data_IF_668205098441
#
_entry.id   IF_668205098441
#
_cell.length_a   1.000
_cell.length_b   1.000
_cell.length_c   1.000
_cell.angle_alpha   90.00
_cell.angle_beta   90.00
_cell.angle_gamma   90.00
#
_symmetry.space_group_name_H-M   'P 1'
#
loop_
_entity.id
_entity.type
_entity.pdbx_description
1 polymer ?
#
# COMPACT_ATOMS: atom_id res chain seq x y z
N UNK A 1 -12.88 20.91 -10.03
CA UNK A 1 -11.97 19.64 -10.84
C UNK A 1 -11.68 18.43 -9.99
N UNK A 2 -10.95 19.00 -8.45
CA UNK A 2 -9.85 18.32 -7.54
C UNK A 2 -11.41 16.99 -7.18
N UNK A 3 -12.49 17.03 -7.11
CA UNK A 3 -13.45 16.03 -6.53
C UNK A 3 -13.37 14.95 -7.29
N UNK A 4 -13.80 15.47 -8.87
CA UNK A 4 -13.99 14.09 -9.86
C UNK A 4 -12.65 13.23 -9.45
N UNK A 5 -11.58 13.86 -9.40
CA UNK A 5 -10.42 13.09 -9.56
C UNK A 5 -10.28 12.30 -8.22
N UNK A 6 -10.43 12.93 -7.01
CA UNK A 6 -10.60 11.99 -5.44
C UNK A 6 -11.79 10.54 -5.75
N UNK A 7 -12.84 10.84 -6.34
CA UNK A 7 -14.04 9.98 -7.04
C UNK A 7 -13.29 8.92 -8.00
N UNK A 8 -12.91 9.72 -8.61
CA UNK A 8 -11.75 8.33 -9.61
C UNK A 8 -10.71 7.57 -8.93
N UNK A 9 -9.89 7.87 -8.12
CA UNK A 9 -8.68 7.22 -7.21
C UNK A 9 -9.93 6.05 -6.32
N UNK A 10 -10.99 7.07 -5.50
CA UNK A 10 -11.94 6.11 -5.19
C UNK A 10 -11.72 5.23 -5.53
N UNK A 11 -12.64 5.25 -6.29
CA UNK A 11 -13.00 4.12 -7.57
C UNK A 11 -11.81 3.15 -7.76
N UNK A 12 -10.66 3.79 -8.20
CA UNK A 12 -9.67 2.60 -8.46
C UNK A 12 -8.96 2.16 -7.35
N UNK A 13 -8.55 2.38 -6.20
CA UNK A 13 -8.96 2.08 -5.15
C UNK A 13 -9.33 0.93 -4.25
N UNK A 14 -10.69 0.75 -4.54
CA UNK A 14 -11.94 0.03 -4.10
C UNK A 14 -11.64 -1.39 -5.44
N UNK A 15 -11.45 -0.60 -6.49
CA UNK A 15 -11.38 -1.71 -8.01
C UNK A 15 -10.41 -2.95 -7.19
N UNK A 16 -9.43 -2.09 -7.03
CA UNK A 16 -7.74 -2.83 -6.81
C UNK A 16 -8.05 -3.75 -5.38
N UNK A 17 -8.63 -3.17 -4.41
CA UNK A 17 -9.41 -3.90 -3.17
C UNK A 17 -10.46 -5.08 -3.59
N UNK A 18 -11.10 -5.06 -4.10
CA UNK A 18 -12.27 -6.16 -4.64
C UNK A 18 -11.06 -7.43 -5.51
N UNK A 19 -10.18 -6.47 -6.47
CA UNK A 19 -9.44 -7.28 -7.20
C UNK A 19 -8.47 -8.46 -6.07
N UNK A 20 -8.25 -7.62 -5.58
CA UNK A 20 -7.43 -8.29 -3.98
C UNK A 20 -7.76 -9.23 -3.24
N UNK A 21 -9.09 -9.34 -3.09
CA UNK A 21 -10.06 -9.59 -2.02
C UNK A 21 -10.30 -11.23 -2.93
N UNK A 22 -10.78 -11.05 -4.26
CA UNK A 22 -10.74 -12.06 -5.09
C UNK A 22 -9.29 -12.73 -4.88
N UNK A 23 -8.39 -12.45 -4.93
CA UNK A 23 -7.04 -13.29 -5.00
C UNK A 23 -7.09 -14.21 -3.44
N UNK A 24 -7.73 -13.35 -2.40
CA UNK A 24 -7.16 -14.26 -0.94
C UNK A 24 -8.54 -15.21 -0.98
N UNK A 25 -9.41 -16.00 -1.74
CA UNK A 25 -9.79 -17.37 -1.52
C UNK A 25 -8.90 -18.07 -2.09
N UNK A 26 -8.14 -18.47 -2.64
CA UNK A 26 -7.37 -19.69 -3.29
C UNK A 26 -5.93 -19.75 -2.77
N UNK A 27 -5.44 -18.48 -1.70
CA UNK A 27 -4.42 -18.63 -1.18
C UNK A 27 -4.45 -19.49 0.14
N UNK A 28 -3.32 -19.99 0.24
CA UNK A 28 -3.01 -21.20 1.62
C UNK A 28 -2.96 -19.76 3.15
N UNK A 29 -3.74 -20.08 4.15
CA UNK A 29 -4.14 -19.34 5.42
C UNK A 29 -2.82 -18.34 6.23
N UNK A 30 -1.53 -19.29 5.60
CA UNK A 30 -0.54 -17.93 6.00
C UNK A 30 -0.40 -16.83 5.07
N UNK A 31 -0.44 -16.76 4.02
CA UNK A 31 -0.69 -15.88 3.15
C UNK A 31 -2.13 -14.61 3.02
N UNK A 32 -3.05 -15.45 3.71
CA UNK A 32 -4.09 -13.75 3.69
C UNK A 32 -3.72 -13.14 5.15
N UNK A 33 -2.75 -13.41 5.75
CA UNK A 33 -2.55 -11.91 6.64
C UNK A 33 -2.07 -11.33 6.31
N UNK A 34 -0.83 -10.92 5.04
CA UNK A 34 -0.93 -10.18 4.04
C UNK A 34 -1.70 -9.39 3.35
N UNK A 35 -2.08 -10.47 2.90
CA UNK A 35 -3.45 -9.54 2.06
C UNK A 35 -4.44 -8.57 2.50
N UNK A 36 -4.45 -8.86 4.03
CA UNK A 36 -5.86 -8.48 5.10
C UNK A 36 -5.07 -6.89 4.92
N UNK A 37 -3.55 -6.64 5.11
CA UNK A 37 -3.03 -5.55 5.75
C UNK A 37 -2.78 -4.62 4.02
N UNK A 38 -2.78 -5.54 3.38
CA UNK A 38 -3.03 -4.56 2.29
C UNK A 38 -4.31 -4.18 2.14
N UNK A 39 -5.43 -4.52 1.93
CA UNK A 39 -6.88 -4.63 1.99
C UNK A 39 -7.20 -2.90 2.98
N UNK A 40 -6.29 -3.28 4.33
CA UNK A 40 -6.75 -2.37 5.36
C UNK A 40 -6.25 -0.87 4.73
N UNK A 41 -4.57 -0.99 4.53
CA UNK A 41 -4.29 0.16 4.32
C UNK A 41 -4.67 0.53 2.36
N UNK A 42 -4.92 0.07 1.57
CA UNK A 42 -6.01 0.42 0.64
C UNK A 42 -7.60 0.41 0.98
N UNK A 43 -8.07 0.31 2.07
CA UNK A 43 -9.22 0.66 2.28
C UNK A 43 -9.31 1.60 3.31
N UNK A 44 -8.39 2.12 3.73
CA UNK A 44 -8.31 3.51 4.57
C UNK A 44 -7.93 4.77 3.89
N UNK A 45 -7.33 4.15 2.75
CA UNK A 45 -6.90 5.43 1.41
C UNK A 45 -8.04 5.09 0.94
N UNK A 46 -8.83 4.94 0.58
CA UNK A 46 -10.42 4.81 -0.45
C UNK A 46 -11.01 5.37 0.40
N UNK A 47 -11.40 5.11 2.03
CA UNK A 47 -12.55 5.72 2.71
C UNK A 47 -11.72 7.47 3.05
N UNK A 48 -10.55 7.53 2.90
CA UNK A 48 -10.10 8.54 3.24
C UNK A 48 -10.06 9.88 2.02
N UNK A 49 -9.97 9.41 0.67
CA UNK A 49 -10.27 9.52 -0.33
C UNK A 49 -11.82 10.03 -0.77
N UNK A 50 -12.38 9.35 -0.29
CA UNK A 50 -14.23 9.11 -0.44
C UNK A 50 -14.69 10.65 0.28
N UNK A 51 -14.24 10.62 1.37
CA UNK A 51 -14.40 11.74 2.48
C UNK A 51 -14.22 13.13 1.64
N UNK A 52 -12.71 13.05 0.96
CA UNK A 52 -12.49 14.31 0.30
C UNK A 52 -13.17 14.40 -1.34
N UNK A 53 -14.41 13.56 -1.57
CA UNK A 53 -14.71 13.76 -3.01
C UNK A 53 -16.04 14.14 -2.20
N UNK A 54 -16.65 13.98 -0.67
CA UNK A 54 -17.44 14.26 -0.17
C UNK A 54 -17.87 15.56 0.15
N UNK A 55 -16.45 15.70 0.69
CA UNK A 55 -16.79 16.85 1.76
C UNK A 55 -17.03 18.32 1.23
N UNK A 56 -17.28 18.63 0.05
CA UNK A 56 -18.24 19.66 -0.64
C UNK A 56 -20.06 19.72 0.32
N UNK A 57 -20.40 18.79 0.22
CA UNK A 57 -21.72 18.32 0.79
C UNK A 57 -21.66 18.59 2.37
N UNK A 58 -20.60 18.31 3.18
CA UNK A 58 -20.84 18.41 4.28
C UNK A 58 -19.78 18.96 5.09
N UNK A 59 -20.01 19.68 5.98
CA UNK A 59 -18.13 20.62 6.81
C UNK A 59 -18.23 19.64 8.09
N UNK A 60 -19.01 19.02 8.27
CA UNK A 60 -18.91 17.69 9.67
C UNK A 60 -17.93 17.01 9.35
N UNK A 61 -17.52 16.38 7.93
CA UNK A 61 -17.03 15.62 7.20
C UNK A 61 -15.34 15.81 7.54
N UNK A 62 -15.05 17.17 7.17
CA UNK A 62 -13.44 17.87 7.01
C UNK A 62 -12.90 17.15 8.49
N UNK A 63 -13.49 17.64 9.64
CA UNK A 63 -12.60 16.86 10.65
C UNK A 63 -12.74 14.76 11.12
N UNK A 64 -13.29 14.11 10.22
CA UNK A 64 -13.17 13.30 9.87
C UNK A 64 -12.27 12.84 8.95
N UNK A 65 -12.45 13.45 7.84
CA UNK A 65 -11.32 13.39 6.50
C UNK A 65 -9.81 14.00 7.15
N UNK A 66 -9.89 15.03 8.30
CA UNK A 66 -8.54 15.02 8.57
C UNK A 66 -7.68 13.72 9.20
N UNK A 67 -8.61 13.07 9.92
CA UNK A 67 -8.38 12.26 11.00
C UNK A 67 -7.81 10.96 10.18
N UNK A 68 -8.69 10.58 9.28
CA UNK A 68 -8.44 9.37 8.16
C UNK A 68 -7.48 9.69 7.50
N UNK A 69 -7.41 10.83 7.22
CA UNK A 69 -6.21 10.89 5.99
C UNK A 69 -4.51 11.05 6.69
N UNK A 70 -4.74 11.89 7.60
CA UNK A 70 -3.23 11.39 8.73
C UNK A 70 -3.09 9.87 8.80
N UNK A 71 -4.01 9.38 9.39
CA UNK A 71 -4.02 8.11 9.22
C UNK A 71 -3.75 6.95 7.89
N UNK A 72 -4.29 7.40 6.64
CA UNK A 72 -4.28 6.84 5.49
C UNK A 72 -2.27 7.05 5.06
N UNK A 73 -1.99 8.13 5.40
CA UNK A 73 -0.55 8.91 5.30
C UNK A 73 0.38 8.55 5.83
N UNK A 74 0.13 7.39 7.19
CA UNK A 74 1.32 6.92 7.74
C UNK A 74 1.17 5.42 8.14
N UNK A 75 -0.15 4.91 7.62
CA UNK A 75 -0.20 3.74 7.72
C UNK A 75 -0.34 2.71 6.49
N UNK A 76 -1.09 3.35 5.61
CA UNK A 76 -1.20 2.78 4.17
C UNK A 76 -0.18 1.97 2.81
N UNK A 77 0.96 3.13 3.34
CA UNK A 77 2.05 2.73 2.21
C UNK A 77 2.76 2.13 3.28
N UNK A 78 2.99 1.87 4.48
CA UNK A 78 4.33 0.24 5.51
C UNK A 78 3.60 -0.18 5.40
N UNK A 79 1.94 -0.27 5.53
CA UNK A 79 1.27 -2.03 5.43
C UNK A 79 1.08 -2.30 4.10
N UNK A 80 1.10 -1.53 2.77
CA UNK A 80 1.43 -2.20 1.14
C UNK A 80 3.21 -2.64 1.56
N UNK A 81 4.00 -2.10 2.25
CA UNK A 81 5.18 -2.47 1.72
C UNK A 81 5.67 -3.58 2.11
N UNK A 82 5.34 -4.01 3.38
CA UNK A 82 5.34 -5.02 4.36
C UNK A 82 4.89 -6.30 3.89
N UNK A 83 3.50 -6.10 3.47
CA UNK A 83 2.54 -6.97 2.83
C UNK A 83 3.11 -7.50 1.16
N UNK A 84 3.82 -6.81 0.79
CA UNK A 84 4.69 -7.19 -0.49
C UNK A 84 6.18 -8.09 0.13
N UNK A 85 7.04 -7.44 0.84
CA UNK A 85 8.15 -8.06 1.68
C UNK A 85 7.92 -9.61 1.65
N UNK A 86 6.06 -9.68 2.54
CA UNK A 86 5.64 -11.10 2.91
C UNK A 86 5.54 -11.89 2.11
N UNK A 87 4.87 -11.42 1.07
CA UNK A 87 4.16 -12.28 -0.20
C UNK A 87 5.48 -12.70 -0.91
N UNK A 88 6.68 -11.58 -1.26
CA UNK A 88 7.70 -11.49 -2.41
C UNK A 88 8.90 -13.06 -1.51
N UNK A 89 8.78 -12.82 -0.03
CA UNK A 89 9.28 -13.75 0.87
C UNK A 89 9.09 -15.58 0.94
N UNK A 90 7.85 -15.30 0.68
CA UNK A 90 6.68 -16.31 1.24
C UNK A 90 6.88 -16.52 2.74
N UNK A 91 7.00 -15.80 3.14
CA UNK A 91 6.94 -15.69 5.15
C UNK A 91 5.51 -15.98 5.27
N UNK A 92 5.03 -16.60 6.39
CA UNK A 92 3.90 -17.03 7.21
C UNK A 92 3.68 -15.59 7.95
N UNK A 93 2.35 -15.11 7.66
CA UNK A 93 1.65 -13.80 8.87
C UNK A 93 1.05 -14.42 9.69
N UNK A 94 1.62 -14.16 10.79
CA UNK A 94 1.35 -14.58 12.20
C UNK A 94 0.30 -13.18 13.00
N UNK A 95 -0.94 -13.90 13.52
CA UNK A 95 -1.54 -13.07 13.89
C UNK A 95 -0.66 -11.84 15.09
N UNK A 96 0.06 -12.13 15.27
CA UNK A 96 0.71 -11.65 16.54
C UNK A 96 1.83 -10.26 16.16
N UNK A 97 1.80 -10.30 14.23
CA UNK A 97 2.50 -9.66 13.57
C UNK A 97 2.09 -8.22 13.72
N UNK A 98 0.35 -8.28 13.80
CA UNK A 98 -0.32 -6.88 13.37
C UNK A 98 0.15 -5.72 14.99
N UNK A 99 0.28 -6.91 15.74
CA UNK A 99 0.54 -6.13 17.11
C UNK A 99 2.19 -5.01 17.11
N UNK A 100 3.07 -6.03 16.87
CA UNK A 100 4.39 -5.56 16.91
C UNK A 100 4.57 -4.31 16.13
N UNK A 101 3.26 -4.50 14.43
CA UNK A 101 3.65 -3.30 13.67
C UNK A 101 3.35 -2.22 14.08
N UNK A 102 1.83 -2.23 14.77
CA UNK A 102 1.22 -1.73 15.05
C UNK A 102 1.56 -0.47 15.99
N UNK A 103 2.21 -1.71 17.44
CA UNK A 103 3.33 -0.81 18.71
C UNK A 103 4.30 -0.29 18.06
N UNK A 104 4.81 -0.88 17.01
CA UNK A 104 6.37 -0.13 16.51
C UNK A 104 6.27 1.28 15.61
N UNK A 105 5.08 1.22 14.95
CA UNK A 105 4.59 2.42 14.83
C UNK A 105 4.03 3.64 15.10
N UNK A 106 3.70 3.18 16.35
CA UNK A 106 2.70 3.72 17.48
C UNK A 106 4.41 4.64 18.08
N UNK A 107 4.78 3.76 18.57
CA UNK A 107 6.36 4.00 19.04
C UNK A 107 7.28 4.35 18.17
N UNK A 108 7.43 4.38 17.47
CA UNK A 108 8.35 5.32 16.36
C UNK A 108 7.40 7.00 16.18
N UNK A 109 6.65 7.15 15.68
CA UNK A 109 5.56 8.30 15.91
C UNK A 109 5.93 9.07 17.10
N UNK A 110 5.83 8.33 18.49
CA UNK A 110 5.55 9.17 19.42
C UNK A 110 6.97 9.26 19.92
N UNK A 111 7.91 8.50 19.63
CA UNK A 111 9.40 9.19 19.92
C UNK A 111 9.57 10.31 19.13
N UNK A 112 9.77 10.04 17.28
CA UNK A 112 9.92 11.26 16.73
C UNK A 112 9.00 12.42 17.09
N UNK A 113 7.66 12.55 17.28
CA UNK A 113 6.95 13.35 17.72
C UNK A 113 7.59 14.28 19.19
N UNK A 114 8.33 13.45 19.98
CA UNK A 114 8.75 13.63 20.78
C UNK A 114 9.82 15.46 20.76
N UNK A 115 10.77 14.34 19.35
CA UNK A 115 11.97 14.96 19.00
C UNK A 115 11.73 16.24 18.28
N UNK A 116 9.98 16.79 17.73
CA UNK A 116 9.51 17.45 16.94
C UNK A 116 9.89 17.06 15.13
N UNK A 117 10.13 15.80 14.93
CA UNK A 117 10.71 15.00 13.58
C UNK A 117 9.72 14.45 12.98
N UNK A 118 8.09 15.10 13.31
CA UNK A 118 6.99 14.46 11.93
C UNK A 118 7.23 14.39 10.80
N UNK A 119 8.53 15.42 10.43
CA UNK A 119 8.37 15.63 8.73
C UNK A 119 9.69 14.65 8.26
N UNK A 120 10.67 13.94 9.61
CA UNK A 120 11.72 13.00 9.13
C UNK A 120 10.83 11.61 9.31
N UNK A 121 10.10 11.52 10.08
CA UNK A 121 9.29 10.30 10.34
C UNK A 121 8.16 9.96 9.05
N UNK A 122 7.86 10.62 8.12
CA UNK A 122 7.20 10.41 7.38
C UNK A 122 7.92 10.24 6.09
N UNK A 123 9.47 10.55 6.09
CA UNK A 123 9.90 10.29 5.04
C UNK A 123 10.77 8.81 5.38
N UNK A 124 11.01 8.81 6.42
CA UNK A 124 12.19 7.52 7.05
C UNK A 124 10.95 6.42 6.56
N UNK A 125 9.91 6.13 6.91
CA UNK A 125 8.34 5.22 6.92
C UNK A 125 7.67 5.09 5.64
N UNK A 126 8.18 6.23 4.32
CA UNK A 126 7.21 5.67 3.15
C UNK A 126 8.72 5.50 2.89
N UNK A 127 9.70 5.86 2.82
CA UNK A 127 11.07 5.34 2.00
C UNK A 127 11.02 3.65 2.55
N UNK A 128 11.22 3.29 4.02
CA UNK A 128 11.46 2.37 4.41
C UNK A 128 10.49 1.23 3.83
N UNK A 129 9.16 1.64 3.52
CA UNK A 129 8.02 0.91 2.68
C UNK A 129 8.29 0.68 1.48
N UNK A 130 8.65 1.97 0.50
CA UNK A 130 9.11 1.93 -0.66
C UNK A 130 10.29 1.08 -0.38
N UNK A 131 11.38 0.86 0.24
CA UNK A 131 12.71 -0.38 0.09
C UNK A 131 11.98 -1.87 0.49
N UNK A 132 11.08 -2.23 1.58
CA UNK A 132 10.65 -3.54 1.86
C UNK A 132 9.88 -4.09 0.48
N UNK A 133 9.18 -3.45 0.05
CA UNK A 133 8.35 -3.47 -1.40
C UNK A 133 9.21 -3.59 -2.51
N UNK A 134 10.35 -3.26 -2.54
CA UNK A 134 11.22 -3.19 -3.86
C UNK A 134 12.18 -4.79 -3.51
N UNK A 135 12.95 -4.75 -2.39
CA UNK A 135 13.17 -5.83 -1.73
C UNK A 135 12.29 -7.34 -1.68
N UNK A 136 11.34 -7.09 -1.60
CA UNK A 136 9.94 -8.01 -1.84
C UNK A 136 10.03 -8.15 -3.45
N UNK A 137 9.92 -6.87 -4.39
CA UNK A 137 9.99 -7.76 -6.02
C UNK A 137 11.69 -7.95 -6.26
N UNK A 138 12.45 -7.82 -5.59
CA UNK A 138 13.52 -8.31 -6.39
C UNK A 138 14.26 -9.96 -5.94
N UNK A 139 13.65 -10.11 -4.34
CA UNK A 139 13.51 -11.52 -4.20
C UNK A 139 12.51 -12.45 -5.16
N UNK A 140 11.63 -12.04 -5.98
CA UNK A 140 11.08 -12.90 -7.21
C UNK A 140 11.31 -12.35 -8.59
N UNK A 141 12.21 -11.73 -8.91
CA UNK A 141 12.61 -11.00 -10.09
C UNK A 141 13.06 -11.97 -11.25
N UNK A 142 13.78 -12.85 -10.56
CA UNK A 142 14.07 -13.88 -11.02
C UNK A 142 12.74 -14.83 -12.12
N UNK A 143 11.53 -14.77 -11.35
CA UNK A 143 10.32 -15.33 -11.82
C UNK A 143 9.17 -14.48 -12.26
N UNK A 144 9.07 -13.52 -11.93
CA UNK A 144 8.04 -12.40 -12.91
C UNK A 144 8.82 -11.23 -12.44
N UNK A 145 9.15 -10.71 -13.58
CA UNK A 145 9.19 -9.35 -13.69
C UNK A 145 8.14 -7.96 -14.05
N UNK A 146 7.11 -8.75 -14.31
CA UNK A 146 5.92 -7.71 -14.09
C UNK A 146 5.70 -6.72 -12.64
N UNK A 147 5.95 -7.77 -11.42
CA UNK A 147 5.83 -6.85 -10.51
C UNK A 147 7.09 -5.72 -9.82
N UNK A 148 8.37 -5.84 -10.80
CA UNK A 148 9.64 -4.59 -10.73
C UNK A 148 8.98 -3.19 -11.52
N UNK A 149 7.96 -2.77 -12.61
CA UNK A 149 7.89 -1.65 -12.95
C UNK A 149 6.52 -1.08 -12.35
N UNK A 150 5.85 -1.85 -11.50
CA UNK A 150 4.85 -1.34 -10.70
C UNK A 150 5.26 -0.75 -9.54
N UNK A 151 6.16 -1.32 -8.99
CA UNK A 151 7.04 -1.14 -8.17
C UNK A 151 7.87 0.42 -8.21
N UNK A 152 8.76 -0.09 -9.00
CA UNK A 152 9.22 2.08 -9.70
C UNK A 152 8.80 2.57 -9.76
N UNK A 153 7.11 2.66 -10.19
CA UNK A 153 6.20 3.85 -10.46
C UNK A 153 5.85 4.41 -8.91
N UNK A 154 5.62 2.97 -7.89
CA UNK A 154 5.39 3.45 -6.42
C UNK A 154 6.37 4.28 -6.07
N UNK A 155 7.67 3.74 -6.21
CA UNK A 155 9.19 4.38 -5.66
C UNK A 155 9.10 5.89 -6.19
N UNK A 156 8.57 6.21 -7.66
CA UNK A 156 8.66 7.38 -8.53
C UNK A 156 7.70 8.33 -7.63
N UNK A 157 6.76 8.26 -7.29
CA UNK A 157 5.28 8.58 -7.10
C UNK A 157 5.66 9.01 -5.52
N UNK A 158 6.42 7.86 -4.75
CA UNK A 158 6.76 8.07 -3.36
C UNK A 158 7.82 9.59 -3.49
N UNK A 159 9.02 9.41 -4.01
CA UNK A 159 10.02 10.09 -3.83
C UNK A 159 9.77 11.10 -4.65
N UNK A 160 8.85 11.48 -5.59
CA UNK A 160 8.68 12.77 -6.30
C UNK A 160 8.62 14.08 -5.70
N UNK A 161 7.92 14.13 -4.37
CA UNK A 161 7.98 15.51 -3.22
C UNK A 161 9.67 15.90 -2.89
N UNK A 162 10.64 14.80 -3.13
CA UNK A 162 12.29 14.90 -3.51
C UNK A 162 12.34 16.59 -4.11
N UNK A 163 11.55 16.72 -5.14
CA UNK A 163 12.01 17.78 -6.10
C UNK A 163 11.21 18.94 -5.55
N UNK A 164 10.60 18.84 -4.62
CA UNK A 164 9.89 20.11 -4.18
C UNK A 164 10.38 20.24 -2.67
N UNK A 165 11.25 21.26 -2.47
CA UNK A 165 11.77 21.25 -0.49
C UNK A 165 10.56 21.30 0.39
N UNK A 166 10.35 21.02 1.16
CA UNK A 166 9.26 21.20 2.71
C UNK A 166 8.16 20.38 2.36
N UNK A 167 8.12 19.29 1.31
CA UNK A 167 6.74 18.73 1.33
C UNK A 167 6.82 17.19 1.60
N UNK A 168 5.60 16.48 2.71
CA UNK A 168 6.25 15.34 3.00
C UNK A 168 5.36 14.32 2.03
N UNK A 169 6.13 13.07 2.19
CA UNK A 169 5.97 12.11 0.94
C UNK A 169 4.03 11.80 1.15
N UNK A 170 3.48 11.93 0.00
CA UNK A 170 1.68 11.75 0.16
C UNK A 170 1.32 12.07 0.90
N UNK A 171 1.30 13.42 1.78
CA UNK A 171 0.90 14.12 2.32
C UNK A 171 -0.08 14.89 1.95
N UNK A 172 0.32 15.90 0.60
CA UNK A 172 -0.53 16.15 -0.35
C UNK A 172 -2.27 15.16 -1.29
N UNK A 173 -1.55 14.29 -0.63
CA UNK A 173 -2.58 13.17 -1.67
C UNK A 173 -3.77 12.97 -0.50
N UNK A 174 -4.02 13.18 0.87
CA UNK A 174 -4.73 13.33 1.14
C UNK A 174 -5.36 14.91 1.54
N UNK A 175 -4.54 15.98 0.94
CA UNK A 175 -5.03 17.37 1.38
C UNK A 175 -5.99 17.51 -0.11
N UNK A 176 -6.75 18.71 -0.01
CA UNK A 176 -7.47 18.96 -0.90
C UNK A 176 -6.44 20.45 -1.86
N UNK A 177 -5.78 19.39 -2.89
CA UNK A 177 -4.69 20.00 -4.41
C UNK A 177 -4.61 20.01 -5.33
N UNK A 178 -3.99 20.22 -6.50
CA UNK A 178 -3.43 20.24 -7.69
C UNK A 178 -2.71 18.77 -7.79
N UNK A 179 -1.85 18.48 -6.56
CA UNK A 179 -0.64 17.23 -6.79
C UNK A 179 -1.27 16.00 -7.12
N UNK A 180 -2.40 15.91 -5.93
CA UNK A 180 -3.28 15.02 -7.20
C UNK A 180 -2.98 13.89 -7.48
N UNK A 181 -2.72 14.55 -9.26
CA UNK A 181 -2.67 13.39 -10.24
C UNK A 181 -0.95 13.08 -10.40
N UNK A 182 -0.53 13.44 -9.78
CA UNK A 182 1.06 12.92 -9.63
C UNK A 182 1.46 12.01 -8.41
N UNK A 183 1.03 12.10 -7.68
CA UNK A 183 0.97 11.14 -6.47
C UNK A 183 -0.03 10.16 -6.26
N UNK A 184 -1.00 10.02 -7.63
CA UNK A 184 -2.17 9.03 -7.66
C UNK A 184 -1.09 7.31 -8.24
N UNK A 185 -0.43 7.63 -9.21
CA UNK A 185 0.50 6.66 -9.59
C UNK A 185 1.19 6.07 -8.04
N UNK A 186 1.87 6.27 -7.31
CA UNK A 186 2.59 5.75 -5.73
C UNK A 186 1.42 4.72 -5.44
N UNK A 187 0.41 5.53 -5.29
CA UNK A 187 -0.72 4.50 -4.79
C UNK A 187 -1.11 3.09 -5.20
N UNK A 188 -1.68 3.39 -6.57
CA UNK A 188 -1.88 2.43 -7.47
C UNK A 188 -0.47 1.37 -7.91
N UNK A 189 0.67 2.01 -8.16
CA UNK A 189 1.82 0.76 -7.77
C UNK A 189 2.27 0.57 -7.44
N UNK A 190 1.76 0.39 -5.99
CA UNK A 190 1.95 -0.24 -4.77
C UNK A 190 0.60 -1.05 -4.71
N UNK A 191 -0.22 -1.27 -5.07
CA UNK A 191 -1.96 -1.83 -4.86
C UNK A 191 -1.28 -2.86 -6.29
N UNK A 192 -0.70 -2.61 -6.94
CA UNK A 192 -0.45 -3.64 -8.57
C UNK A 192 0.64 -4.45 -7.65
N UNK A 193 1.84 -4.03 -6.98
CA UNK A 193 2.95 -4.60 -6.40
C UNK A 193 2.16 -5.77 -5.87
N UNK A 194 1.63 -5.47 -4.83
CA UNK A 194 1.24 -6.44 -3.99
C UNK A 194 0.07 -7.49 -4.76
N UNK A 195 -1.12 -7.35 -5.30
CA UNK A 195 -1.80 -8.16 -6.36
C UNK A 195 -0.86 -9.10 -7.20
N UNK A 196 0.29 -8.47 -8.10
CA UNK A 196 0.81 -9.17 -8.37
C UNK A 196 1.87 -10.59 -7.84
N UNK A 197 2.54 -9.58 -6.43
CA UNK A 197 3.22 -10.85 -5.32
C UNK A 197 2.07 -11.76 -5.06
N UNK A 198 0.87 -11.24 -4.67
CA UNK A 198 -0.07 -12.74 -4.45
C UNK A 198 -0.26 -13.53 -5.54
N UNK A 199 -0.66 -12.97 -6.63
CA UNK A 199 -0.71 -14.44 -7.78
C UNK A 199 0.58 -15.12 -7.93
N UNK A 200 1.80 -14.37 -7.64
CA UNK A 200 2.81 -14.99 -7.74
C UNK A 200 2.88 -16.11 -6.60
N UNK A 201 2.16 -16.03 -4.94
CA UNK A 201 2.70 -16.94 -4.07
C UNK A 201 1.44 -17.56 -4.20
N UNK A 202 0.11 -17.75 -4.97
CA UNK A 202 -0.62 -18.38 -5.27
C UNK A 202 0.11 -19.34 -6.31
N UNK A 203 0.37 -19.05 -7.47
CA UNK A 203 1.00 -19.68 -8.35
C UNK A 203 2.05 -20.85 -7.84
N UNK A 204 2.73 -20.35 -6.86
CA UNK A 204 3.87 -21.46 -5.91
C UNK A 204 3.26 -22.44 -5.09
N UNK A 205 2.21 -22.37 -5.23
CA UNK A 205 1.29 -23.20 -3.79
C UNK A 205 0.80 -24.12 -4.30
N UNK A 206 0.27 -24.13 -6.04
CA UNK A 206 -0.29 -24.63 -7.03
C UNK A 206 0.71 -25.47 -7.81
N UNK A 207 1.93 -26.38 -7.57
CA UNK A 207 2.37 -26.92 -8.79
C UNK A 207 1.60 -27.71 -9.83
N UNK A 208 1.73 -27.69 -10.95
CA UNK A 208 1.21 -27.93 -11.96
C UNK A 208 1.12 -29.66 -11.75
N UNK A 209 0.12 -30.02 -11.22
CA UNK A 209 -0.36 -31.44 -10.99
C UNK A 209 0.74 -32.13 -12.79
N UNK A 210 1.55 -32.72 -12.40
CA UNK A 210 2.19 -33.71 -13.09
C UNK A 210 2.19 -34.54 -13.32
N UNK A 211 1.22 -35.05 -13.89
CA UNK A 211 0.02 -35.95 -14.37
C UNK A 211 -0.33 -36.22 -15.53
N UNK A 212 0.48 -35.42 -16.70
CA UNK A 212 0.32 -35.38 -18.15
C UNK A 212 1.94 -35.68 -17.84
N UNK A 213 2.41 -37.26 -17.62
CA UNK A 213 3.05 -37.68 -18.56
C UNK A 213 3.29 -39.13 -19.12
N UNK A 214 2.83 -38.79 -20.33
CA UNK A 214 2.32 -40.19 -20.88
C UNK A 214 3.45 -41.22 -20.47
N UNK A 215 2.76 -42.48 -20.12
CA UNK A 215 3.81 -43.42 -19.73
C UNK A 215 4.26 -43.99 -21.11
N UNK A 216 5.15 -44.10 -21.28
CA UNK A 216 6.54 -44.59 -22.71
C UNK A 216 6.97 -45.51 -22.04
#
# INVERSE_FOLDING_TARGET
MSQLAYGVLTLTLIAASLWLWRQRTPLATPAGGAITAALLGLGLAAAASLLLSLGALAQELEHTQRILGLAAQNISLPLLGLAAFFLGRGLQWQPAMWGRILLGLMAAFELLRRMDQLFGYQWAINSAAVLFMLIGCLLVFRQDRRALPAALLCALGTLAPLLKPGTAPLADLFAPGQTLLWLFPALLGAALTVGLLSEQAHNRAQPVSADHLPRS
#
